data_IF_855059269747
#
_entry.id   IF_855059269747
#
_cell.length_a   1.000
_cell.length_b   1.000
_cell.length_c   1.000
_cell.angle_alpha   90.00
_cell.angle_beta   90.00
_cell.angle_gamma   90.00
#
_symmetry.space_group_name_H-M   'P 1'
#
loop_
_entity.id
_entity.type
_entity.pdbx_description
1 polymer ?
#
# COMPACT_ATOMS: atom_id res chain seq x y z
N UNK A 1 9.13 24.88 2.75
CA UNK A 1 8.13 24.56 2.99
C UNK A 1 7.89 23.29 2.45
N UNK A 2 8.17 22.05 3.51
CA UNK A 2 8.09 20.31 2.34
C UNK A 2 6.62 20.46 2.28
N UNK A 3 6.27 19.86 1.18
CA UNK A 3 4.55 19.40 0.60
C UNK A 3 4.20 19.10 1.76
N UNK A 4 3.25 19.28 2.37
CA UNK A 4 2.69 18.76 3.71
C UNK A 4 2.14 17.56 3.37
N UNK A 5 2.53 16.94 3.77
CA UNK A 5 1.96 14.82 3.59
C UNK A 5 0.55 15.45 3.66
N UNK A 6 -0.18 14.47 2.57
CA UNK A 6 -1.35 14.34 2.39
C UNK A 6 -1.26 13.53 3.43
N UNK A 7 -1.38 11.89 3.87
CA UNK A 7 -1.25 11.62 4.88
C UNK A 7 -0.15 11.22 6.25
N UNK A 8 -0.65 12.06 7.10
CA UNK A 8 0.46 12.67 8.21
C UNK A 8 0.61 11.23 9.04
N UNK A 9 -0.55 9.97 8.95
CA UNK A 9 0.02 9.11 9.49
C UNK A 9 1.48 8.19 9.20
N UNK A 10 1.60 8.98 7.89
CA UNK A 10 2.68 8.24 7.02
C UNK A 10 4.40 8.88 7.67
N UNK A 11 4.12 9.75 8.14
CA UNK A 11 5.28 10.16 9.27
C UNK A 11 6.22 9.41 9.41
N UNK A 12 6.07 8.72 10.53
CA UNK A 12 6.43 7.76 10.96
C UNK A 12 7.14 6.69 10.48
N UNK A 13 6.72 6.16 9.03
CA UNK A 13 7.40 5.02 8.58
C UNK A 13 8.45 4.86 7.59
N UNK A 14 8.99 6.49 7.77
CA UNK A 14 10.15 7.29 6.70
C UNK A 14 9.60 7.95 5.71
N UNK A 15 10.48 8.66 5.04
CA UNK A 15 9.82 9.65 3.94
C UNK A 15 10.14 9.38 2.29
N UNK A 16 10.61 8.07 2.21
CA UNK A 16 10.35 7.17 0.83
C UNK A 16 8.49 7.17 -0.03
N UNK A 17 9.06 7.78 -1.27
CA UNK A 17 7.65 8.14 -2.00
C UNK A 17 7.66 7.11 -3.29
N UNK A 18 6.66 7.04 -3.94
CA UNK A 18 5.77 6.03 -4.81
C UNK A 18 7.25 6.11 -5.98
N UNK A 19 7.44 7.56 -6.63
CA UNK A 19 8.92 8.26 -7.37
C UNK A 19 10.32 7.44 -7.18
N UNK A 20 10.14 6.90 -5.65
CA UNK A 20 11.50 6.21 -5.76
C UNK A 20 11.81 4.62 -5.26
N UNK A 21 10.46 4.12 -5.87
CA UNK A 21 10.22 2.84 -5.89
C UNK A 21 10.43 2.04 -7.40
N UNK A 22 11.43 1.62 -7.24
CA UNK A 22 11.88 0.92 -8.75
C UNK A 22 13.82 1.01 -8.55
N UNK A 23 14.59 1.74 -8.02
CA UNK A 23 16.22 1.40 -8.07
C UNK A 23 16.57 0.38 -7.05
N UNK A 24 16.86 -0.88 -7.57
CA UNK A 24 17.40 -1.58 -6.78
C UNK A 24 18.54 -1.36 -6.26
N UNK A 25 19.82 -0.25 -7.77
CA UNK A 25 20.52 -0.12 -7.21
C UNK A 25 20.57 1.02 -5.90
N UNK A 26 19.60 2.07 -6.12
CA UNK A 26 19.85 3.41 -5.15
C UNK A 26 19.04 2.79 -3.85
N UNK A 27 18.45 1.77 -3.39
CA UNK A 27 17.99 1.44 -2.51
C UNK A 27 17.46 0.16 -2.19
N UNK A 28 16.90 -0.58 -1.92
CA UNK A 28 15.98 -1.95 -1.06
C UNK A 28 15.01 -1.00 -0.16
N UNK A 29 14.55 -0.14 -0.42
CA UNK A 29 13.38 0.99 0.50
C UNK A 29 12.10 0.47 0.33
N UNK A 30 11.36 0.53 1.39
CA UNK A 30 9.65 0.10 0.61
C UNK A 30 9.69 1.66 1.15
N UNK A 31 8.21 1.58 0.17
CA UNK A 31 7.58 2.78 0.42
C UNK A 31 6.43 2.43 1.28
N UNK A 32 6.39 3.89 2.34
CA UNK A 32 4.87 3.54 3.13
C UNK A 32 3.62 4.34 2.26
N UNK A 33 2.84 3.87 1.88
CA UNK A 33 1.59 3.97 1.14
C UNK A 33 -0.16 3.42 2.16
N UNK A 34 -0.93 4.37 1.75
CA UNK A 34 -2.62 3.80 2.28
C UNK A 34 -3.17 3.81 0.82
N UNK A 35 -4.03 2.35 1.17
CA UNK A 35 -5.05 1.92 0.41
C UNK A 35 -5.87 2.43 0.44
N UNK A 36 -6.18 3.22 -1.09
CA UNK A 36 -7.39 3.88 -1.16
C UNK A 36 -8.59 3.32 -1.70
N UNK A 37 -8.46 1.93 -2.44
CA UNK A 37 -9.13 1.05 -3.04
C UNK A 37 -8.78 0.00 -3.50
N UNK A 38 -9.43 -1.29 -3.68
CA UNK A 38 -9.09 -2.39 -3.94
C UNK A 38 -9.82 -3.03 -5.16
N UNK A 39 -9.43 -3.42 -6.26
CA UNK A 39 -9.82 -4.22 -7.27
C UNK A 39 -9.19 -5.87 -7.82
N UNK A 40 -9.53 -6.76 -7.15
CA UNK A 40 -8.99 -7.67 -7.44
C UNK A 40 -7.94 -8.03 -6.31
N UNK A 41 -6.96 -8.66 -7.41
CA UNK A 41 -5.42 -8.92 -6.31
C UNK A 41 -4.47 -7.50 -6.39
N UNK A 42 -5.17 -6.72 -6.78
CA UNK A 42 -4.54 -5.16 -7.05
C UNK A 42 -4.85 -3.64 -5.81
N UNK A 43 -4.64 -3.68 -5.35
CA UNK A 43 -4.97 -1.77 -4.44
C UNK A 43 -4.84 -1.05 -5.62
N UNK A 44 -5.20 0.35 -5.26
CA UNK A 44 -4.90 1.69 -5.75
C UNK A 44 -4.56 2.17 -4.17
N UNK A 45 -3.43 2.83 -4.54
CA UNK A 45 -2.33 3.31 -3.39
C UNK A 45 -2.25 4.66 -3.17
N UNK A 46 -2.32 4.99 -2.16
CA UNK A 46 -1.75 6.57 -2.25
C UNK A 46 -0.31 6.94 -1.46
N UNK A 47 1.02 7.36 -1.92
CA UNK A 47 1.83 7.90 -1.03
C UNK A 47 2.05 9.60 -0.38
N UNK A 48 3.18 9.32 0.47
CA UNK A 48 2.57 11.04 1.36
C UNK A 48 2.78 12.26 0.52
N UNK A 49 2.97 12.06 -0.90
CA UNK A 49 3.32 13.12 -1.57
C UNK A 49 1.87 13.56 -2.69
N UNK A 50 0.98 12.11 -2.21
CA UNK A 50 -0.40 12.42 -3.28
C UNK A 50 -0.58 11.87 -4.27
N UNK A 51 0.74 10.57 -4.43
CA UNK A 51 1.68 9.95 -5.81
C UNK A 51 0.49 8.84 -5.73
N UNK A 52 -0.15 8.37 -6.85
CA UNK A 52 -0.73 6.86 -6.61
C UNK A 52 -0.42 6.07 -7.48
N UNK A 53 -0.25 4.63 -7.08
CA UNK A 53 -0.11 3.75 -8.19
C UNK A 53 -0.72 2.71 -7.78
N UNK A 54 -1.31 1.16 -8.75
CA UNK A 54 -1.89 0.27 -8.10
C UNK A 54 0.09 -0.74 -8.16
N UNK A 55 -0.61 -1.24 -6.78
CA UNK A 55 -0.10 -2.09 -6.00
C UNK A 55 -0.37 -3.39 -6.01
N UNK A 56 0.01 -4.63 -6.63
CA UNK A 56 0.76 -5.68 -6.09
C UNK A 56 -0.24 -6.60 -4.81
N UNK A 57 -0.67 -6.93 -4.69
CA UNK A 57 -1.04 -7.94 -3.15
C UNK A 57 -0.77 -9.06 -2.65
N UNK A 58 -0.47 -10.04 -3.74
CA UNK A 58 0.05 -11.18 -4.13
C UNK A 58 0.68 -11.86 -2.84
N UNK A 59 1.64 -11.30 -1.81
CA UNK A 59 1.79 -11.65 -0.62
C UNK A 59 1.14 -11.41 0.56
N UNK A 60 -0.31 -10.59 0.29
CA UNK A 60 -0.79 -10.31 1.55
C UNK A 60 -2.34 -10.57 1.05
N UNK A 61 -2.66 -11.20 2.38
CA UNK A 61 -4.30 -11.90 2.53
C UNK A 61 -4.84 -10.61 3.60
N UNK A 62 -6.82 -10.52 2.98
CA UNK A 62 -7.51 -9.69 3.98
C UNK A 62 -7.00 -8.26 3.92
N UNK A 63 -5.91 -7.87 2.82
CA UNK A 63 -6.54 -6.10 2.69
C UNK A 63 -7.06 -5.46 2.63
N UNK A 64 -7.34 -4.16 3.53
CA UNK A 64 -8.35 -3.56 3.82
C UNK A 64 -8.13 -2.09 3.03
N UNK A 65 -9.85 -1.51 3.05
CA UNK A 65 -9.16 0.40 2.86
C UNK A 65 -8.81 0.90 3.84
N UNK A 66 -7.98 1.85 4.18
CA UNK A 66 -7.27 2.73 4.67
C UNK A 66 -5.92 1.51 5.62
N UNK A 67 -5.67 0.69 4.77
CA UNK A 67 -4.58 -0.32 5.63
C UNK A 67 -3.37 0.25 5.20
N UNK A 68 -2.24 0.22 5.70
CA UNK A 68 -0.85 0.94 5.83
C UNK A 68 0.00 -0.09 5.31
N UNK A 69 0.19 0.25 3.92
CA UNK A 69 1.16 -1.35 3.09
C UNK A 69 3.23 -0.65 3.35
N UNK A 70 3.97 -1.29 3.26
CA UNK A 70 5.13 -1.48 2.49
C UNK A 70 5.26 -1.75 1.29
N UNK A 71 5.44 -1.40 0.23
CA UNK A 71 5.44 -1.34 -1.33
C UNK A 71 6.71 -1.23 -1.70
N UNK A 72 7.62 -2.19 -2.39
CA UNK A 72 8.47 -2.34 -3.33
C UNK A 72 8.32 -2.81 -4.71
N UNK A 73 9.19 -2.21 -5.70
CA UNK A 73 8.82 -2.51 -6.99
C UNK A 73 7.11 -3.00 -7.50
N UNK A 74 6.56 -2.28 -6.95
CA UNK A 74 4.56 -1.99 -7.38
C UNK A 74 4.12 -3.13 -6.49
N UNK A 75 4.82 -3.93 -5.72
CA UNK A 75 4.64 -5.34 -4.63
C UNK A 75 3.95 -4.62 -3.18
N UNK A 76 3.25 -4.98 -2.27
CA UNK A 76 2.87 -4.65 -0.89
C UNK A 76 4.31 -6.50 -0.43
N UNK A 77 4.85 -5.78 0.08
CA UNK A 77 5.86 -6.44 0.85
C UNK A 77 4.97 -6.94 2.33
N UNK A 78 4.87 -6.57 3.53
CA UNK A 78 3.91 -6.31 4.07
C UNK A 78 2.67 -4.97 5.07
N UNK A 79 1.59 -5.66 5.61
CA UNK A 79 0.80 -4.83 6.16
C UNK A 79 1.59 -4.21 7.81
N UNK A 80 1.77 -2.53 7.78
CA UNK A 80 1.84 -2.46 9.03
C UNK A 80 1.05 -1.96 9.94
N UNK A 81 -0.09 -1.11 9.75
CA UNK A 81 -1.10 -0.82 10.19
C UNK A 81 -2.54 -1.06 9.45
N UNK A 82 -3.86 -1.89 10.08
CA UNK A 82 -4.91 -1.85 9.65
C UNK A 82 -6.10 -0.53 9.34
N UNK A 83 -6.55 -0.65 8.84
CA UNK A 83 -7.90 0.15 8.17
C UNK A 83 -9.16 -0.42 8.44
N UNK A 84 -10.21 0.08 8.43
CA UNK A 84 -11.54 0.11 9.03
C UNK A 84 -12.31 -0.87 7.87
N UNK A 85 -11.96 -0.98 6.78
CA UNK A 85 -12.97 -1.83 5.84
C UNK A 85 -12.50 -2.33 5.22
N UNK A 86 -12.93 -3.80 5.09
CA UNK A 86 -12.09 -5.26 4.27
C UNK A 86 -12.58 -5.37 3.25
N UNK A 87 -12.28 -5.42 2.27
CA UNK A 87 -13.01 -6.01 0.71
C UNK A 87 -13.33 -7.68 0.91
N UNK A 88 -13.72 -7.98 1.49
CA UNK A 88 -14.14 -9.16 1.84
C UNK A 88 -13.57 -10.46 1.06
N UNK A 89 -13.12 -11.46 1.12
CA UNK A 89 -12.41 -12.46 0.11
C UNK A 89 -13.82 -12.85 -0.42
N UNK A 90 -14.10 -12.51 -1.90
CA UNK A 90 -15.10 -13.44 -2.63
C UNK A 90 -13.99 -14.95 -2.88
N UNK A 91 -14.32 -15.94 -1.96
CA UNK A 91 -13.99 -17.04 -2.29
C UNK A 91 -14.40 -17.92 -0.85
N UNK A 92 -15.50 -17.40 -0.48
CA UNK A 92 -16.32 -18.96 -0.27
C UNK A 92 -16.97 -19.91 -1.35
N UNK A 93 -15.91 -21.14 -1.02
CA UNK A 93 -16.16 -22.33 -1.43
C UNK A 93 -17.40 -22.56 -1.62
N UNK A 94 -18.22 -23.22 -2.41
CA UNK A 94 -19.51 -24.02 -2.55
C UNK A 94 -19.23 -24.99 -1.46
N UNK A 95 -20.42 -25.36 -0.45
CA UNK A 95 -20.69 -25.63 0.35
C UNK A 95 -21.96 -26.90 0.51
N UNK A 96 -22.59 -27.71 -0.33
CA UNK A 96 -23.58 -28.31 -0.52
C UNK A 96 -24.81 -28.34 0.54
#
# INVERSE_FOLDING_TARGET
>A
MWPSDVHPELAQYGSCTLDQDGCTTCGDLAVPVIVLAIEGQEALCEDRCGQRARVALDFLEDVCVGDILLVHLGVALARIQGGNECATSMNSVIRD
#
